data_IF_673327331583
#
_entry.id   IF_673327331583
#
_cell.length_a   1.000
_cell.length_b   1.000
_cell.length_c   1.000
_cell.angle_alpha   90.00
_cell.angle_beta   90.00
_cell.angle_gamma   90.00
#
_symmetry.space_group_name_H-M   'P 1'
#
loop_
_entity.id
_entity.type
_entity.pdbx_description
1 polymer ?
#
# COMPACT_ATOMS: atom_id res chain seq x y z
N UNK A 1 12.93 -44.26 26.59
CA UNK A 1 14.38 -43.28 25.65
C UNK A 1 14.06 -41.09 25.79
N UNK A 2 15.11 -40.69 26.19
CA UNK A 2 14.17 -39.14 26.13
C UNK A 2 14.43 -38.73 24.10
N UNK A 3 15.12 -39.07 23.67
CA UNK A 3 14.95 -38.83 22.26
C UNK A 3 13.41 -39.07 21.47
N UNK A 4 12.92 -40.01 21.94
CA UNK A 4 11.36 -40.17 21.37
C UNK A 4 10.57 -39.50 21.91
N UNK A 5 10.61 -39.03 22.65
CA UNK A 5 9.35 -37.78 23.65
C UNK A 5 8.91 -36.89 22.52
N UNK A 6 10.02 -36.72 21.85
CA UNK A 6 9.05 -35.61 20.38
C UNK A 6 8.48 -36.51 19.43
N UNK A 7 8.44 -37.64 19.22
CA UNK A 7 7.93 -38.59 18.22
C UNK A 7 6.27 -38.32 18.22
N UNK A 8 5.80 -38.68 19.37
CA UNK A 8 4.66 -38.27 19.53
C UNK A 8 3.84 -36.89 19.03
N UNK A 9 4.67 -35.22 19.73
CA UNK A 9 4.36 -34.38 19.22
C UNK A 9 4.50 -34.45 18.09
N UNK A 10 5.63 -34.75 17.18
CA UNK A 10 5.54 -34.48 15.61
C UNK A 10 4.40 -34.79 14.82
N UNK A 11 3.97 -36.18 15.51
CA UNK A 11 2.78 -37.12 14.83
C UNK A 11 1.48 -35.90 14.60
N UNK A 12 1.37 -35.39 15.83
CA UNK A 12 0.19 -34.65 16.48
C UNK A 12 -0.02 -33.21 15.97
N UNK A 13 1.52 -32.46 15.47
CA UNK A 13 1.03 -31.62 14.65
C UNK A 13 1.48 -31.99 13.29
N UNK A 14 1.22 -32.75 12.76
CA UNK A 14 1.80 -33.14 10.77
C UNK A 14 0.27 -33.03 10.26
N UNK A 15 -0.64 -33.74 10.74
CA UNK A 15 -1.63 -33.34 9.96
C UNK A 15 -2.32 -31.53 10.47
N UNK A 16 -2.47 -30.68 11.13
CA UNK A 16 -2.16 -29.78 11.44
C UNK A 16 -1.35 -28.44 10.79
N UNK A 17 -0.29 -28.99 10.13
CA UNK A 17 0.62 -28.53 9.31
C UNK A 17 0.20 -28.78 8.06
N UNK A 18 -0.07 -29.87 7.77
CA UNK A 18 -0.68 -29.77 6.01
C UNK A 18 -2.08 -29.55 6.26
N UNK A 19 -2.57 -29.02 7.10
CA UNK A 19 -3.62 -27.76 7.14
C UNK A 19 -3.48 -26.73 6.43
N UNK A 20 -2.64 -26.03 7.61
CA UNK A 20 -2.00 -25.30 7.29
C UNK A 20 -1.21 -24.76 6.05
N UNK A 21 -0.79 -25.03 5.51
CA UNK A 21 0.24 -25.66 3.97
C UNK A 21 -0.92 -25.73 3.24
N UNK A 22 -2.06 -25.98 3.16
CA UNK A 22 -3.20 -26.38 2.08
C UNK A 22 -3.83 -24.90 2.28
N UNK A 23 -4.16 -24.25 3.72
CA UNK A 23 -4.97 -23.20 3.63
C UNK A 23 -3.96 -22.24 2.75
N UNK A 24 -2.81 -22.00 3.51
CA UNK A 24 -1.46 -20.63 2.27
C UNK A 24 -1.50 -21.29 1.14
N UNK A 25 -2.21 -22.25 0.48
CA UNK A 25 -2.05 -22.39 -0.55
C UNK A 25 -3.12 -21.65 -1.79
N UNK A 26 -4.14 -22.20 -0.82
CA UNK A 26 -5.83 -21.65 -1.20
C UNK A 26 -5.70 -19.77 -1.18
N UNK A 27 -4.97 -19.54 -0.04
CA UNK A 27 -4.80 -17.69 -0.21
C UNK A 27 -4.25 -17.56 -1.28
N UNK A 28 -2.49 -18.37 -1.27
CA UNK A 28 -1.93 -17.93 -2.27
C UNK A 28 -2.48 -17.36 -3.93
N UNK A 29 -3.44 -18.27 -3.80
CA UNK A 29 -3.66 -18.81 -5.53
C UNK A 29 -4.95 -17.62 -5.58
N UNK A 30 -5.43 -17.35 -4.32
CA UNK A 30 -6.32 -16.08 -4.36
C UNK A 30 -5.83 -14.73 -4.50
N UNK A 31 -4.46 -14.31 -4.16
CA UNK A 31 -3.72 -13.35 -4.14
C UNK A 31 -3.02 -13.27 -5.73
N UNK A 32 -3.16 -14.74 -6.45
CA UNK A 32 -2.86 -14.67 -8.13
C UNK A 32 -3.52 -14.61 -8.76
N UNK A 33 -4.79 -14.15 -8.06
CA UNK A 33 -6.41 -14.30 -9.28
C UNK A 33 -6.59 -12.88 -9.61
N UNK A 34 -6.76 -12.42 -10.99
CA UNK A 34 -7.49 -10.93 -11.32
C UNK A 34 -8.23 -10.40 -10.19
N UNK A 35 -9.35 -11.17 -9.68
CA UNK A 35 -10.55 -10.60 -9.08
C UNK A 35 -10.21 -9.74 -7.75
N UNK A 36 -10.63 -8.78 -7.40
CA UNK A 36 -10.68 -7.54 -6.39
C UNK A 36 -11.08 -8.90 -5.30
N UNK A 37 -10.31 -9.51 -5.18
CA UNK A 37 -10.23 -10.34 -3.49
C UNK A 37 -10.26 -9.22 -2.43
N UNK A 38 -10.95 -9.45 -1.58
CA UNK A 38 -11.01 -8.47 -0.46
C UNK A 38 -9.36 -8.63 0.42
N UNK A 39 -9.23 -7.58 0.11
CA UNK A 39 -7.31 -7.45 0.40
C UNK A 39 -7.58 -7.47 2.13
N UNK A 40 -8.26 -7.15 2.78
CA UNK A 40 -8.50 -6.84 4.52
C UNK A 40 -8.40 -8.26 4.61
N UNK A 41 -9.80 -8.69 4.26
CA UNK A 41 -9.92 -10.21 4.37
C UNK A 41 -8.95 -10.88 4.29
N UNK A 42 -8.45 -10.94 3.37
CA UNK A 42 -6.81 -12.37 3.41
C UNK A 42 -5.53 -11.70 3.70
N UNK A 43 -5.57 -10.58 4.24
CA UNK A 43 -4.16 -10.12 4.94
C UNK A 43 -4.90 -10.46 6.82
N UNK A 44 -5.84 -10.23 7.00
CA UNK A 44 -6.37 -11.04 8.43
C UNK A 44 -6.45 -12.58 8.14
N UNK A 45 -6.51 -13.59 7.10
CA UNK A 45 -6.43 -14.54 7.12
C UNK A 45 -4.90 -15.09 6.76
N UNK A 46 -4.06 -14.47 6.62
CA UNK A 46 -2.66 -14.53 6.46
C UNK A 46 -1.92 -14.42 8.11
N UNK A 47 -2.26 -13.24 8.77
CA UNK A 47 -2.25 -13.10 9.94
C UNK A 47 -2.49 -14.28 11.15
N UNK A 48 -3.78 -14.46 11.01
CA UNK A 48 -3.94 -15.54 11.99
C UNK A 48 -3.41 -16.61 11.14
N UNK A 49 -2.90 -17.25 10.03
CA UNK A 49 -1.89 -18.09 9.80
C UNK A 49 -0.57 -18.11 10.28
N UNK A 50 -0.13 -16.99 9.82
CA UNK A 50 1.31 -16.83 10.58
C UNK A 50 1.19 -16.99 12.19
N UNK A 51 0.30 -16.81 13.03
CA UNK A 51 0.23 -16.86 14.70
C UNK A 51 -0.31 -18.18 14.62
N UNK A 52 -0.50 -19.13 13.75
CA UNK A 52 -1.07 -20.52 14.32
C UNK A 52 0.22 -21.10 13.84
N UNK A 53 1.20 -20.71 13.12
CA UNK A 53 2.28 -21.46 12.62
C UNK A 53 2.99 -20.88 13.83
N UNK A 54 3.57 -19.76 13.87
CA UNK A 54 4.60 -19.44 15.51
C UNK A 54 4.24 -20.14 16.45
N UNK A 55 2.57 -20.07 16.49
CA UNK A 55 2.37 -21.42 17.70
C UNK A 55 2.48 -22.84 17.65
N UNK A 56 2.44 -23.13 16.81
CA UNK A 56 3.29 -24.67 16.41
C UNK A 56 4.81 -24.41 16.46
N UNK A 57 4.87 -23.51 15.67
CA UNK A 57 6.73 -23.66 15.93
C UNK A 57 7.18 -23.47 17.67
N UNK A 58 6.30 -22.87 18.21
CA UNK A 58 6.81 -22.28 19.58
C UNK A 58 6.79 -24.11 20.46
N UNK A 59 5.30 -24.59 20.38
CA UNK A 59 5.32 -25.90 20.82
C UNK A 59 6.04 -26.89 20.66
N UNK A 60 7.20 -27.21 19.70
CA UNK A 60 7.41 -28.05 19.24
C UNK A 60 9.06 -27.84 19.36
N UNK A 61 9.57 -26.59 19.46
CA UNK A 61 11.23 -26.20 19.28
C UNK A 61 11.83 -26.75 20.32
N UNK A 62 11.46 -26.23 21.73
CA UNK A 62 12.59 -26.75 22.79
C UNK A 62 12.33 -29.02 22.54
N UNK A 63 11.62 -29.32 21.98
CA UNK A 63 11.88 -30.70 22.22
C UNK A 63 11.72 -31.45 20.91
N UNK A 64 11.72 -31.09 19.85
CA UNK A 64 12.48 -31.28 18.83
C UNK A 64 14.12 -31.01 18.88
N UNK A 65 14.14 -29.91 19.04
CA UNK A 65 15.78 -29.82 19.63
C UNK A 65 16.50 -30.44 20.41
N UNK A 66 15.68 -30.80 21.68
CA UNK A 66 16.21 -31.92 22.70
C UNK A 66 16.34 -33.01 22.31
N UNK A 67 15.66 -33.73 21.06
CA UNK A 67 15.61 -34.91 20.80
C UNK A 67 16.59 -35.24 19.98
N UNK A 68 16.92 -34.10 19.00
CA UNK A 68 18.12 -33.88 17.91
C UNK A 68 19.39 -34.13 19.07
N UNK A 69 19.46 -33.21 20.21
CA UNK A 69 20.46 -33.60 21.03
C UNK A 69 20.69 -34.39 21.49
N UNK A 70 19.54 -35.47 21.96
CA UNK A 70 20.02 -36.49 22.47
C UNK A 70 20.36 -37.48 21.71
N UNK A 71 19.90 -37.69 20.49
CA UNK A 71 19.97 -38.58 19.35
C UNK A 71 21.65 -38.36 18.89
N UNK A 72 22.02 -37.48 18.74
CA UNK A 72 23.32 -36.50 18.45
C UNK A 72 24.18 -37.23 19.51
N UNK A 73 23.97 -37.43 20.68
CA UNK A 73 24.61 -37.70 22.18
C UNK A 73 24.68 -39.30 21.59
N UNK A 74 23.68 -39.82 21.72
CA UNK A 74 23.81 -41.81 21.62
C UNK A 74 24.68 -41.93 19.97
N UNK A 75 24.63 -41.47 19.37
CA UNK A 75 25.66 -41.29 18.08
C UNK A 75 26.94 -41.38 18.76
N UNK A 76 27.48 -40.19 19.14
CA UNK A 76 28.91 -39.90 19.51
C UNK A 76 29.24 -41.09 20.79
N UNK A 77 28.54 -41.45 21.96
CA UNK A 77 28.51 -42.67 22.51
C UNK A 77 28.91 -43.72 22.04
N UNK A 78 27.77 -44.56 21.20
CA UNK A 78 28.11 -45.34 20.36
C UNK A 78 29.68 -45.18 19.30
N UNK A 79 29.40 -44.34 19.11
CA UNK A 79 30.79 -43.92 18.17
C UNK A 79 32.37 -44.26 18.94
N UNK A 80 32.36 -43.67 20.34
CA UNK A 80 33.32 -43.61 21.03
C UNK A 80 33.58 -45.43 21.43
N UNK A 81 32.86 -46.16 21.69
CA UNK A 81 33.13 -47.28 21.87
C UNK A 81 34.09 -48.07 21.15
N UNK A 82 34.47 -47.46 19.99
CA UNK A 82 35.05 -47.83 18.71
C UNK A 82 34.14 -49.55 18.16
N UNK A 83 32.93 -49.50 18.10
CA UNK A 83 32.46 -51.07 18.09
C UNK A 83 33.42 -51.90 16.39
N UNK A 84 33.69 -52.82 16.77
CA UNK A 84 33.89 -53.98 16.02
C UNK A 84 32.73 -54.59 15.41
N UNK A 85 32.91 -54.93 14.21
CA UNK A 85 31.83 -56.30 13.31
C UNK A 85 32.37 -57.78 14.02
N UNK A 86 31.35 -58.46 14.48
CA UNK A 86 31.55 -59.66 14.50
C UNK A 86 30.56 -60.56 14.11
N UNK A 87 30.91 -61.24 12.58
CA UNK A 87 30.04 -61.92 12.09
C UNK A 87 28.68 -62.22 12.54
N UNK A 88 27.61 -62.40 11.90
CA UNK A 88 26.69 -62.89 11.94
C UNK A 88 25.88 -62.00 13.45
N UNK A 89 26.72 -60.81 14.44
CA UNK A 89 26.12 -60.13 15.15
C UNK A 89 25.69 -58.80 14.71
N UNK A 90 24.77 -58.46 14.97
CA UNK A 90 24.43 -56.79 15.17
C UNK A 90 25.14 -55.79 15.83
N UNK A 91 25.56 -54.85 15.77
CA UNK A 91 26.46 -53.99 16.26
C UNK A 91 25.43 -52.93 17.50
N UNK A 92 26.07 -52.43 18.47
CA UNK A 92 24.76 -51.28 19.29
C UNK A 92 24.62 -50.27 18.08
N UNK A 93 25.21 -49.53 17.52
CA UNK A 93 24.98 -48.70 16.41
C UNK A 93 24.14 -49.00 15.45
N UNK A 94 24.37 -49.93 14.81
CA UNK A 94 23.30 -50.58 13.62
C UNK A 94 21.58 -51.02 14.31
N UNK A 95 21.90 -51.07 15.52
CA UNK A 95 20.54 -51.61 16.58
C UNK A 95 19.82 -50.15 16.40
N UNK A 96 20.83 -49.31 17.16
CA UNK A 96 20.19 -47.97 17.92
C UNK A 96 20.02 -47.05 16.39
N UNK A 97 20.86 -46.69 15.20
CA UNK A 97 19.89 -46.39 13.90
C UNK A 97 18.91 -46.60 13.60
N UNK A 98 18.67 -48.13 13.63
CA UNK A 98 17.34 -48.10 13.19
C UNK A 98 15.69 -48.23 13.84
N UNK A 99 16.38 -47.77 15.40
CA UNK A 99 15.71 -47.89 16.04
C UNK A 99 14.86 -46.18 16.37
N UNK A 100 16.05 -45.36 16.20
CA UNK A 100 15.64 -44.10 16.32
C UNK A 100 15.62 -43.17 15.20
N UNK A 101 16.37 -43.58 14.20
CA UNK A 101 16.53 -42.80 13.00
C UNK A 101 15.10 -42.51 12.17
N UNK A 102 14.05 -43.58 12.09
CA UNK A 102 12.78 -43.24 12.00
C UNK A 102 11.40 -42.06 12.70
N UNK A 103 11.98 -41.81 14.05
CA UNK A 103 11.65 -41.03 14.62
C UNK A 103 11.91 -40.10 14.54
N UNK A 104 13.75 -40.18 14.54
CA UNK A 104 14.10 -38.86 14.45
C UNK A 104 14.00 -38.18 13.00
N UNK A 105 13.68 -38.73 11.79
CA UNK A 105 13.39 -37.99 10.41
C UNK A 105 11.95 -37.83 10.57
N UNK A 106 10.98 -38.38 11.21
CA UNK A 106 9.96 -37.15 11.54
C UNK A 106 9.80 -35.85 12.11
N UNK A 107 10.90 -36.08 13.12
CA UNK A 107 10.80 -34.64 13.79
C UNK A 107 11.69 -33.50 13.22
N UNK A 108 12.58 -34.07 12.56
CA UNK A 108 13.50 -33.16 11.39
C UNK A 108 12.43 -32.69 10.48
N UNK A 109 11.31 -33.71 10.03
CA UNK A 109 10.86 -33.34 8.63
C UNK A 109 9.68 -32.24 9.01
N UNK A 110 9.06 -32.48 10.09
CA UNK A 110 8.31 -31.91 11.18
C UNK A 110 8.97 -30.23 11.34
N UNK A 111 9.88 -30.62 11.75
CA UNK A 111 10.54 -28.97 12.17
C UNK A 111 10.66 -28.40 11.44
N UNK A 112 11.40 -28.98 10.10
CA UNK A 112 11.79 -28.25 8.88
C UNK A 112 10.26 -27.64 8.60
N UNK A 113 9.49 -28.57 7.55
CA UNK A 113 8.33 -28.15 7.31
C UNK A 113 7.42 -26.70 8.01
N UNK A 114 7.41 -26.49 9.31
CA UNK A 114 7.53 -25.52 9.85
C UNK A 114 7.88 -24.60 9.93
N UNK A 115 8.70 -24.13 9.66
CA UNK A 115 10.35 -23.00 9.32
C UNK A 115 10.22 -22.67 7.98
N UNK A 116 9.53 -23.82 6.89
CA UNK A 116 9.41 -23.60 5.47
C UNK A 116 8.16 -22.41 5.46
N UNK A 117 7.06 -23.14 6.18
CA UNK A 117 5.34 -22.38 5.90
C UNK A 117 5.81 -21.07 6.71
N UNK A 118 6.64 -21.05 8.04
CA UNK A 118 6.61 -19.66 8.27
C UNK A 118 7.15 -19.01 7.28
N UNK A 119 8.51 -18.89 6.59
CA UNK A 119 8.85 -18.16 5.88
C UNK A 119 7.65 -17.93 4.68
N UNK A 120 7.13 -19.13 4.01
CA UNK A 120 6.29 -18.91 2.96
C UNK A 120 5.26 -18.20 3.33
N UNK A 121 4.31 -17.67 4.37
CA UNK A 121 3.43 -17.14 5.15
C UNK A 121 4.04 -15.76 4.97
N UNK A 122 5.40 -15.14 5.19
CA UNK A 122 5.98 -14.15 5.52
C UNK A 122 6.18 -13.28 4.13
N UNK A 123 6.56 -14.40 2.83
CA UNK A 123 6.44 -13.92 2.03
C UNK A 123 5.14 -13.75 1.37
N UNK A 124 3.86 -14.26 1.42
CA UNK A 124 2.64 -13.73 0.86
C UNK A 124 2.57 -12.58 1.97
N UNK A 125 2.55 -12.43 3.16
CA UNK A 125 2.28 -11.30 3.79
C UNK A 125 3.03 -9.98 2.91
N UNK A 126 4.13 -9.97 2.73
CA UNK A 126 4.84 -8.91 2.26
C UNK A 126 4.17 -8.59 1.04
N UNK A 127 4.31 -9.67 0.32
CA UNK A 127 3.65 -9.91 -1.53
C UNK A 127 2.00 -8.48 -1.38
N UNK A 128 1.24 -9.24 -0.38
CA UNK A 128 -0.17 -8.75 -0.76
C UNK A 128 0.05 -7.12 0.13
N UNK A 129 0.77 -6.70 0.78
CA UNK A 129 0.91 -5.79 1.63
C UNK A 129 1.22 -4.82 0.50
N UNK A 130 2.62 -5.10 -0.48
CA UNK A 130 3.08 -4.04 -1.84
C UNK A 130 1.74 -4.16 -2.41
N UNK A 131 1.06 -5.07 -2.35
CA UNK A 131 -0.24 -4.98 -3.42
C UNK A 131 -0.95 -4.41 -3.46
N UNK A 132 -1.49 -4.27 -1.97
CA UNK A 132 -2.78 -3.26 -1.41
C UNK A 132 -1.84 -1.39 -1.30
N UNK A 133 -0.67 -1.39 -0.91
CA UNK A 133 0.18 -0.01 -1.30
C UNK A 133 0.36 0.00 -2.66
N UNK A 134 0.34 -0.24 -3.48
CA UNK A 134 0.39 0.14 -5.15
C UNK A 134 -1.13 0.15 -5.49
N UNK A 135 -1.84 -0.33 -5.17
CA UNK A 135 -3.06 0.41 -5.54
C UNK A 135 -3.63 1.52 -4.77
N UNK A 136 -3.57 1.45 -3.17
CA UNK A 136 -3.49 3.02 -2.88
C UNK A 136 -2.97 4.08 -3.49
N UNK A 137 -1.42 3.86 -3.92
CA UNK A 137 -1.23 4.87 -4.56
C UNK A 137 -1.56 5.10 -6.04
N UNK A 138 -1.85 4.27 -6.68
CA UNK A 138 -2.47 4.47 -8.01
C UNK A 138 -3.74 5.55 -7.74
N UNK A 139 -4.83 4.78 -7.00
CA UNK A 139 -5.83 5.88 -6.58
C UNK A 139 -5.81 6.82 -5.54
N UNK A 140 -4.54 7.02 -5.26
CA UNK A 140 -4.12 8.63 -4.82
C UNK A 140 -3.74 9.39 -6.11
N UNK A 141 -3.26 8.66 -6.83
CA UNK A 141 -2.36 9.84 -7.95
C UNK A 141 -3.91 9.90 -9.23
N UNK A 142 -4.52 9.26 -9.36
CA UNK A 142 -5.80 9.35 -9.82
C UNK A 142 -6.97 10.22 -9.18
N UNK A 143 -6.87 10.23 -8.08
CA UNK A 143 -7.61 11.28 -7.58
C UNK A 143 -6.98 12.95 -7.53
N UNK A 144 -5.62 12.85 -7.61
CA UNK A 144 -5.26 14.39 -7.71
C UNK A 144 -4.92 14.51 -8.99
N UNK A 145 -4.78 13.55 -9.71
CA UNK A 145 -5.45 13.99 -11.18
C UNK A 145 -6.62 14.76 -11.66
N UNK A 146 -7.87 14.13 -10.64
CA UNK A 146 -8.68 14.38 -10.54
C UNK A 146 -9.21 16.25 -9.92
N UNK A 147 -8.18 16.07 -8.77
CA UNK A 147 -8.22 17.35 -8.82
C UNK A 147 -7.56 18.53 -9.37
N UNK A 148 -6.73 18.28 -10.24
CA UNK A 148 -5.76 19.32 -11.27
C UNK A 148 -6.90 19.45 -12.27
N UNK A 149 -7.73 18.67 -13.13
CA UNK A 149 -8.98 18.74 -13.96
C UNK A 149 -9.88 19.61 -13.55
N UNK A 150 -10.54 19.28 -12.19
CA UNK A 150 -11.59 20.45 -11.55
C UNK A 150 -10.49 21.57 -11.31
N UNK A 151 -8.91 21.49 -10.88
CA UNK A 151 -8.94 23.01 -10.63
C UNK A 151 -8.55 23.65 -11.44
N UNK A 152 -8.29 23.19 -12.99
CA UNK A 152 -8.37 23.86 -14.59
C UNK A 152 -9.39 24.16 -14.92
N UNK A 153 -10.70 23.52 -14.63
CA UNK A 153 -11.74 24.21 -15.28
C UNK A 153 -12.64 24.80 -14.28
N UNK A 154 -12.17 25.08 -13.02
CA UNK A 154 -12.37 26.44 -11.82
C UNK A 154 -11.92 27.31 -13.00
N UNK A 155 -10.47 27.27 -13.14
CA UNK A 155 -9.98 28.90 -13.27
C UNK A 155 -10.40 28.88 -14.61
N UNK A 156 -10.40 28.25 -15.81
CA UNK A 156 -11.83 28.46 -16.94
C UNK A 156 -13.07 29.26 -16.82
N UNK A 157 -13.69 28.99 -15.89
CA UNK A 157 -15.27 29.27 -15.48
C UNK A 157 -14.72 30.88 -14.96
N UNK A 158 -13.89 31.06 -14.24
CA UNK A 158 -13.19 32.00 -13.42
C UNK A 158 -13.13 33.44 -14.77
N UNK A 159 -12.13 32.57 -15.36
CA UNK A 159 -11.90 33.42 -16.53
C UNK A 159 -12.92 33.88 -17.66
N UNK A 160 -13.86 33.22 -17.78
CA UNK A 160 -15.13 33.25 -18.30
C UNK A 160 -16.12 34.78 -17.66
N UNK A 161 -15.89 34.31 -16.59
CA UNK A 161 -16.43 35.47 -15.76
C UNK A 161 -15.72 36.93 -15.45
N UNK A 162 -14.44 36.99 -15.52
CA UNK A 162 -14.01 37.93 -15.73
C UNK A 162 -13.81 38.80 -16.78
N UNK A 163 -14.49 38.05 -17.96
CA UNK A 163 -14.51 38.99 -19.10
C UNK A 163 -15.48 39.61 -19.09
N UNK A 164 -17.18 38.49 -18.36
CA UNK A 164 -18.19 39.17 -18.50
C UNK A 164 -18.18 40.44 -17.65
N UNK A 165 -17.64 40.15 -16.56
CA UNK A 165 -17.18 41.85 -15.84
C UNK A 165 -16.38 43.10 -16.52
N UNK A 166 -15.33 42.79 -17.18
CA UNK A 166 -14.65 43.95 -18.32
C UNK A 166 -16.25 44.90 -18.33
N UNK A 167 -17.20 43.84 -19.29
CA UNK A 167 -18.23 44.47 -20.25
C UNK A 167 -19.05 45.04 -19.21
N UNK A 168 -19.45 44.48 -18.35
CA UNK A 168 -20.38 44.72 -17.33
C UNK A 168 -20.11 46.31 -16.42
N UNK A 169 -18.38 46.31 -15.87
CA UNK A 169 -17.99 47.63 -15.45
C UNK A 169 -17.84 48.85 -16.62
N UNK A 170 -17.32 48.40 -17.85
CA UNK A 170 -17.18 48.95 -19.05
C UNK A 170 -18.66 50.05 -18.96
N UNK A 171 -19.99 49.21 -19.42
CA UNK A 171 -21.41 50.10 -18.95
C UNK A 171 -21.86 50.65 -17.56
N UNK A 172 -21.62 50.01 -16.90
CA UNK A 172 -21.42 51.17 -16.00
C UNK A 172 -20.70 52.79 -15.92
N UNK A 173 -19.32 52.66 -16.50
CA UNK A 173 -18.20 53.21 -16.25
C UNK A 173 -19.02 54.35 -17.25
N UNK A 174 -18.89 54.30 -18.33
CA UNK A 174 -19.51 55.09 -19.70
C UNK A 174 -20.63 55.50 -19.53
N UNK A 175 -21.53 54.93 -18.74
CA UNK A 175 -23.26 55.54 -18.22
C UNK A 175 -22.81 56.65 -17.33
N UNK A 176 -22.20 56.29 -16.45
CA UNK A 176 -21.12 57.85 -15.31
C UNK A 176 -21.01 58.69 -15.88
N UNK A 177 -19.78 58.29 -16.92
CA UNK A 177 -19.60 59.62 -17.67
C UNK A 177 -20.29 60.18 -18.51
N UNK A 178 -21.51 59.63 -19.31
CA UNK A 178 -22.09 60.00 -19.59
C UNK A 178 -23.20 61.04 -18.78
N UNK A 179 -23.48 60.98 -17.74
CA UNK A 179 -24.47 61.55 -16.66
C UNK A 179 -23.04 63.04 -16.48
N UNK A 180 -21.91 62.93 -16.06
CA UNK A 180 -21.29 63.25 -16.07
C UNK A 180 -21.22 64.65 -16.82
N UNK A 181 -21.22 63.94 -18.02
CA UNK A 181 -21.02 64.97 -19.55
C UNK A 181 -22.53 65.83 -19.34
N UNK A 182 -23.58 65.38 -19.64
CA UNK A 182 -24.82 65.56 -19.25
C UNK A 182 -24.89 66.98 -18.17
N UNK A 183 -24.50 66.68 -16.69
CA UNK A 183 -24.14 67.72 -15.43
C UNK A 183 -23.53 68.72 -16.22
N UNK A 184 -22.29 69.02 -16.34
CA UNK A 184 -21.61 69.39 -16.98
C UNK A 184 -22.36 70.60 -18.24
N UNK A 185 -22.87 69.97 -19.39
CA UNK A 185 -23.71 70.96 -20.18
C UNK A 185 -24.78 71.43 -19.54
N UNK A 186 -25.50 71.23 -18.81
CA UNK A 186 -26.68 71.79 -17.98
C UNK A 186 -26.03 73.09 -17.27
N UNK A 187 -24.83 73.30 -16.87
CA UNK A 187 -23.92 74.00 -15.81
C UNK A 187 -23.83 75.26 -17.15
N UNK A 188 -24.10 74.98 -18.16
CA UNK A 188 -23.90 76.40 -19.44
C UNK A 188 -22.58 76.08 -20.06
N UNK A 189 -22.06 75.03 -20.30
CA UNK A 189 -21.22 74.61 -21.40
C UNK A 189 -21.34 73.59 -22.33
N UNK A 190 -21.28 74.43 -23.67
CA UNK A 190 -21.54 73.32 -25.13
C UNK A 190 -20.28 72.62 -25.62
N UNK A 191 -20.66 71.07 -24.03
CA UNK A 191 -20.60 69.88 -24.74
C UNK A 191 -21.08 68.88 -25.75
N UNK A 192 -20.79 68.78 -26.60
CA UNK A 192 -21.69 67.41 -27.85
C UNK A 192 -21.08 66.23 -26.52
N UNK A 193 -22.49 66.24 -25.67
CA UNK A 193 -22.30 65.18 -24.81
C UNK A 193 -22.29 63.50 -25.24
N UNK A 194 -23.10 63.40 -26.98
CA UNK A 194 -22.91 61.85 -27.59
C UNK A 194 -21.42 61.64 -27.91
N UNK A 195 -20.64 62.59 -28.56
CA UNK A 195 -19.44 62.87 -29.27
C UNK A 195 -18.73 62.24 -28.01
N UNK A 196 -18.50 62.97 -26.66
CA UNK A 196 -17.97 62.41 -25.10
C UNK A 196 -18.06 61.22 -24.66
N UNK A 197 -19.41 60.70 -24.80
CA UNK A 197 -19.77 59.40 -24.75
C UNK A 197 -19.51 58.16 -25.49
N UNK A 198 -19.52 58.31 -27.09
CA UNK A 198 -19.05 57.30 -27.88
C UNK A 198 -17.55 57.30 -27.70
N UNK A 199 -16.95 58.29 -27.50
CA UNK A 199 -14.92 58.00 -27.33
C UNK A 199 -15.11 57.54 -26.12
N UNK A 200 -15.85 57.82 -25.11
CA UNK A 200 -15.19 57.38 -23.96
C UNK A 200 -15.90 55.60 -23.71
N UNK A 201 -16.08 55.19 -24.82
CA UNK A 201 -16.58 53.74 -24.82
C UNK A 201 -15.08 53.06 -24.82
N UNK A 202 -14.10 52.79 -25.84
CA UNK A 202 -13.20 51.70 -26.44
C UNK A 202 -12.24 52.62 -25.23
N UNK A 203 -12.05 53.56 -24.71
CA UNK A 203 -11.15 54.03 -23.55
C UNK A 203 -11.24 53.65 -22.51
N UNK A 204 -12.57 53.66 -22.29
CA UNK A 204 -12.90 53.12 -20.44
C UNK A 204 -12.68 51.36 -20.81
N UNK A 205 -13.38 50.98 -22.17
CA UNK A 205 -13.26 49.31 -21.88
C UNK A 205 -11.74 48.79 -21.84
N UNK A 206 -10.49 49.65 -22.66
CA UNK A 206 -8.93 49.51 -23.08
C UNK A 206 -8.78 49.55 -21.03
N UNK A 207 -9.00 50.30 -20.64
CA UNK A 207 -8.51 50.65 -19.20
C UNK A 207 -9.06 49.73 -18.61
N UNK A 208 -10.39 49.61 -18.53
CA UNK A 208 -10.78 48.19 -17.20
C UNK A 208 -10.04 47.22 -17.63
N UNK A 209 -9.80 46.43 -18.90
CA UNK A 209 -9.38 45.08 -19.65
C UNK A 209 -7.62 45.38 -18.97
N UNK A 210 -7.39 46.57 -19.11
CA UNK A 210 -5.67 46.84 -18.59
C UNK A 210 -5.57 46.54 -17.03
N UNK A 211 -6.44 46.96 -16.20
CA UNK A 211 -6.56 47.43 -14.92
C UNK A 211 -6.71 45.88 -14.51
N UNK A 212 -7.40 44.88 -14.58
CA UNK A 212 -8.16 43.45 -14.48
C UNK A 212 -6.91 42.37 -14.59
N UNK A 213 -6.37 43.11 -15.94
CA UNK A 213 -4.98 42.27 -16.34
C UNK A 213 -3.57 42.51 -15.60
N UNK A 214 -4.04 43.57 -14.91
CA UNK A 214 -2.81 44.14 -13.82
C UNK A 214 -3.16 43.71 -12.73
N UNK A 215 -4.46 43.83 -12.17
CA UNK A 215 -4.52 42.77 -10.61
C UNK A 215 -3.86 41.09 -10.65
N UNK A 216 -4.88 41.11 -12.09
CA UNK A 216 -4.39 39.42 -11.69
C UNK A 216 -2.70 39.27 -12.16
N UNK A 217 -2.29 39.88 -12.67
CA UNK A 217 -0.32 39.82 -12.80
C UNK A 217 -0.15 39.58 -11.51
N UNK A 218 -0.19 41.13 -10.59
CA UNK A 218 -0.06 41.01 -9.39
C UNK A 218 -0.20 39.46 -8.32
N UNK A 219 -1.58 39.60 -8.28
CA UNK A 219 -2.05 38.53 -7.46
C UNK A 219 -1.44 37.04 -7.31
N UNK A 220 -1.46 36.49 -9.10
CA UNK A 220 -0.85 35.35 -9.11
C UNK A 220 1.17 35.84 -8.88
N UNK A 221 1.43 36.62 -8.84
CA UNK A 221 3.03 36.85 -8.53
C UNK A 221 3.43 36.59 -6.70
N UNK A 222 2.16 37.36 -6.03
CA UNK A 222 2.21 37.66 -4.78
C UNK A 222 2.08 35.87 -4.16
N UNK A 223 1.44 34.92 -4.84
CA UNK A 223 1.21 33.88 -4.41
C UNK A 223 2.57 32.65 -4.57
N UNK A 224 3.32 33.07 -4.76
CA UNK A 224 4.85 32.49 -5.58
C UNK A 224 6.14 32.83 -4.80
N UNK A 225 5.72 33.87 -3.69
CA UNK A 225 7.10 34.36 -2.53
C UNK A 225 6.57 33.64 -1.25
#
# INVERSE_FOLDING_TARGET
MMALLALPLARAAAPRLAAMERELAEISATIAGERSADEPTLLDQLTRLAVAVESSVAEGRFRFGAARAYHDLVLSRIAELREQRVSGMQTIGEFMARRLAPAMATCQSVARRQLELSERVERASSLLRTRVDIVREKQNQELLASMDRRARLQLRLQETVEGLSIAAITYYVVGLVGYAAKGVAALGAEVPTDIVTAASIPLVALLVALGVRHIRRTVIRGSRA
#
